data_IF_833329778844
#
_entry.id   IF_833329778844
#
_cell.length_a   1.000
_cell.length_b   1.000
_cell.length_c   1.000
_cell.angle_alpha   90.00
_cell.angle_beta   90.00
_cell.angle_gamma   90.00
#
_symmetry.space_group_name_H-M   'P 1'
#
loop_
_entity.id
_entity.type
_entity.pdbx_description
1 polymer ?
#
# COMPACT_ATOMS: atom_id res chain seq x y z
N UNK A 1 -28.44 52.95 -31.17
CA UNK A 1 -28.52 51.15 -31.73
C UNK A 1 -28.71 50.46 -30.76
N UNK A 2 -29.30 49.89 -30.83
CA UNK A 2 -30.05 48.74 -29.93
C UNK A 2 -29.25 47.50 -29.15
N UNK A 3 -29.21 47.02 -28.00
CA UNK A 3 -29.32 45.59 -27.64
C UNK A 3 -28.07 45.14 -27.37
N UNK A 4 -27.54 44.41 -26.39
CA UNK A 4 -27.58 43.87 -24.80
C UNK A 4 -27.28 42.40 -25.61
N UNK A 5 -25.85 41.76 -24.89
CA UNK A 5 -27.26 40.49 -24.23
C UNK A 5 -25.38 40.42 -22.91
N UNK A 6 -26.09 40.23 -21.70
CA UNK A 6 -25.48 39.63 -20.33
C UNK A 6 -25.57 37.90 -20.50
N UNK A 7 -24.55 37.74 -19.87
CA UNK A 7 -24.73 36.64 -18.76
C UNK A 7 -23.60 36.14 -17.56
N UNK A 8 -23.46 36.33 -15.98
CA UNK A 8 -23.08 35.74 -14.93
C UNK A 8 -23.61 34.36 -14.66
N UNK A 9 -22.48 33.48 -13.98
CA UNK A 9 -22.84 32.99 -12.83
C UNK A 9 -21.48 32.79 -12.36
N UNK A 10 -21.15 32.57 -11.23
CA UNK A 10 -20.07 32.47 -10.19
C UNK A 10 -21.01 32.48 -9.03
N UNK A 11 -21.40 30.75 -8.60
CA UNK A 11 -22.17 30.77 -7.09
C UNK A 11 -20.90 30.43 -6.33
N UNK A 12 -20.61 30.14 -5.46
CA UNK A 12 -19.95 30.40 -4.43
C UNK A 12 -20.88 30.38 -2.98
N UNK A 13 -21.33 29.17 -2.52
CA UNK A 13 -22.84 28.72 -1.80
C UNK A 13 -21.83 29.12 -0.20
N UNK A 14 -22.12 29.78 0.48
CA UNK A 14 -21.47 30.30 1.79
C UNK A 14 -22.47 29.96 2.73
N UNK A 15 -22.53 28.90 3.82
CA UNK A 15 -23.43 28.26 4.62
C UNK A 15 -24.07 29.21 5.81
N UNK A 16 -24.62 30.04 5.69
CA UNK A 16 -25.35 30.77 7.18
C UNK A 16 -26.34 29.99 7.68
N UNK A 17 -26.07 30.41 9.24
CA UNK A 17 -26.81 30.27 10.31
C UNK A 17 -27.76 30.91 10.22
N UNK A 18 -28.94 30.35 10.68
CA UNK A 18 -30.64 31.16 10.68
C UNK A 18 -31.02 30.81 12.26
N UNK A 19 -31.22 32.07 12.38
CA UNK A 19 -31.71 32.38 13.93
C UNK A 19 -32.72 32.88 13.60
N UNK A 20 -33.58 32.10 14.09
CA UNK A 20 -35.29 32.24 14.24
C UNK A 20 -35.87 32.48 15.65
N UNK A 21 -36.53 33.91 15.51
CA UNK A 21 -36.86 34.31 16.66
C UNK A 21 -38.49 35.01 16.00
N UNK A 22 -39.67 33.88 16.43
CA UNK A 22 -40.74 34.61 16.83
C UNK A 22 -41.62 33.45 16.68
N UNK A 23 -43.02 34.35 17.98
CA UNK A 23 -43.52 33.48 18.40
C UNK A 23 -45.24 33.44 18.01
N UNK A 24 -46.03 32.34 18.12
CA UNK A 24 -47.65 32.51 17.97
C UNK A 24 -47.59 30.47 18.29
N UNK A 25 -48.89 30.70 19.17
CA UNK A 25 -49.37 29.79 20.15
C UNK A 25 -50.80 28.51 19.71
N UNK A 26 -50.46 27.63 19.17
CA UNK A 26 -51.53 26.77 19.04
C UNK A 26 -51.42 25.42 19.33
N UNK A 27 -52.13 24.74 19.70
CA UNK A 27 -52.13 23.40 20.70
C UNK A 27 -51.29 22.02 20.05
N UNK A 28 -50.69 21.02 20.67
CA UNK A 28 -51.10 19.95 20.33
C UNK A 28 -50.34 18.73 19.01
N UNK A 29 -48.62 19.24 19.17
CA UNK A 29 -48.31 17.52 19.16
C UNK A 29 -46.44 18.44 18.92
N UNK A 30 -46.02 17.58 20.16
CA UNK A 30 -44.26 17.55 20.23
C UNK A 30 -44.10 16.55 19.40
N UNK A 31 -43.83 16.39 17.91
CA UNK A 31 -43.00 15.99 17.39
C UNK A 31 -42.00 15.55 18.02
N UNK A 32 -41.59 13.86 18.14
CA UNK A 32 -41.10 12.73 19.11
C UNK A 32 -39.40 12.88 18.57
N UNK A 33 -39.04 13.73 19.82
CA UNK A 33 -37.14 13.78 19.63
C UNK A 33 -37.25 12.83 19.21
N UNK A 34 -36.32 12.45 17.84
CA UNK A 34 -35.53 11.52 17.35
C UNK A 34 -34.72 11.16 17.91
N UNK A 35 -35.26 9.85 18.85
CA UNK A 35 -33.96 8.78 19.68
C UNK A 35 -32.93 8.47 18.87
N UNK A 36 -31.98 8.05 20.02
CA UNK A 36 -30.77 7.99 19.34
C UNK A 36 -30.90 6.55 18.06
N UNK A 37 -30.29 6.65 17.09
CA UNK A 37 -30.61 5.99 15.70
C UNK A 37 -30.14 4.47 16.07
N UNK A 38 -31.78 3.96 16.13
CA UNK A 38 -32.42 2.86 15.79
C UNK A 38 -31.30 1.46 15.31
N UNK A 39 -30.28 0.87 15.96
CA UNK A 39 -28.84 0.30 15.54
C UNK A 39 -27.47 1.01 16.64
N UNK A 40 -27.95 1.36 17.94
CA UNK A 40 -26.99 1.64 18.57
C UNK A 40 -26.98 0.60 19.78
N UNK A 41 -27.81 -0.54 19.50
CA UNK A 41 -27.89 -1.93 20.44
C UNK A 41 -26.24 -1.98 20.95
N UNK A 42 -25.93 -2.42 22.31
CA UNK A 42 -24.71 -2.95 22.69
C UNK A 42 -24.25 -4.06 21.94
N UNK A 43 -23.25 -4.70 21.59
CA UNK A 43 -23.06 -5.93 21.01
C UNK A 43 -23.31 -7.09 22.66
N UNK A 44 -23.61 -7.84 22.09
CA UNK A 44 -24.23 -9.29 23.37
C UNK A 44 -22.88 -10.06 23.07
N UNK A 45 -22.83 -10.81 24.06
CA UNK A 45 -21.52 -11.76 24.29
C UNK A 45 -22.01 -12.61 22.98
N UNK A 46 -23.04 -13.29 22.53
CA UNK A 46 -23.33 -13.79 21.41
C UNK A 46 -22.42 -13.71 20.22
N UNK A 47 -23.08 -12.01 20.10
CA UNK A 47 -22.72 -11.69 18.95
C UNK A 47 -20.73 -11.52 18.82
N UNK A 48 -20.55 -11.01 19.97
CA UNK A 48 -18.94 -10.92 19.82
C UNK A 48 -18.21 -12.25 19.69
N UNK A 49 -18.89 -13.64 20.25
CA UNK A 49 -18.49 -14.91 20.52
C UNK A 49 -18.76 -15.17 18.55
N UNK A 50 -19.34 -14.54 18.20
CA UNK A 50 -19.77 -14.65 16.78
C UNK A 50 -18.51 -14.60 15.57
N UNK A 51 -18.51 -12.84 15.97
CA UNK A 51 -17.54 -12.04 15.22
C UNK A 51 -16.29 -12.46 15.39
N UNK A 52 -15.94 -12.72 16.24
CA UNK A 52 -13.74 -13.77 16.54
C UNK A 52 -14.31 -14.79 15.94
N UNK A 53 -15.21 -15.94 16.08
CA UNK A 53 -14.86 -16.93 15.13
C UNK A 53 -14.97 -16.58 13.68
N UNK A 54 -16.05 -15.51 12.57
CA UNK A 54 -15.82 -14.93 11.84
C UNK A 54 -14.46 -14.91 11.28
N UNK A 55 -14.03 -13.73 11.98
CA UNK A 55 -12.72 -13.10 11.79
C UNK A 55 -11.45 -14.19 12.26
N UNK A 56 -11.44 -15.39 13.07
CA UNK A 56 -10.45 -15.86 13.23
C UNK A 56 -10.36 -16.91 11.87
N UNK A 57 -11.47 -17.39 11.40
CA UNK A 57 -11.42 -17.99 10.46
C UNK A 57 -11.03 -17.40 8.99
N UNK A 58 -11.63 -15.81 9.01
CA UNK A 58 -11.38 -15.52 7.67
C UNK A 58 -10.71 -14.55 7.60
N UNK A 59 -9.25 -14.36 8.75
CA UNK A 59 -8.21 -13.63 9.11
C UNK A 59 -8.21 -12.10 8.23
N UNK A 60 -9.42 -11.19 8.49
CA UNK A 60 -9.57 -10.21 6.98
C UNK A 60 -8.63 -9.50 7.08
N UNK A 61 -8.09 -8.81 5.56
CA UNK A 61 -6.99 -8.35 5.37
C UNK A 61 -7.96 -7.22 4.59
N UNK A 62 -7.89 -6.15 5.30
CA UNK A 62 -8.74 -4.71 4.34
C UNK A 62 -10.16 -4.78 4.29
N UNK A 63 -10.60 -3.87 3.55
CA UNK A 63 -11.96 -3.65 3.22
C UNK A 63 -13.22 -4.86 2.72
N UNK A 64 -12.72 -5.55 1.51
CA UNK A 64 -13.36 -6.42 0.88
C UNK A 64 -13.69 -7.74 1.93
N UNK A 65 -12.44 -8.20 2.59
CA UNK A 65 -12.53 -9.12 3.70
C UNK A 65 -13.45 -9.17 4.83
N UNK A 66 -13.60 -7.59 5.35
CA UNK A 66 -14.81 -7.06 6.25
C UNK A 66 -15.62 -7.22 5.98
N UNK A 67 -15.97 -6.73 4.43
CA UNK A 67 -17.66 -7.04 3.78
C UNK A 67 -18.04 -8.31 3.53
N UNK A 68 -17.16 -9.68 3.52
CA UNK A 68 -17.41 -10.77 3.41
C UNK A 68 -18.11 -11.01 4.95
N UNK A 69 -17.54 -10.73 5.78
CA UNK A 69 -17.76 -11.15 7.28
C UNK A 69 -18.90 -10.11 7.73
N UNK A 70 -19.43 -9.46 6.76
CA UNK A 70 -20.44 -8.25 7.22
C UNK A 70 -21.95 -9.25 6.79
N UNK A 71 -21.41 -9.68 5.37
CA UNK A 71 -22.73 -10.41 4.77
C UNK A 71 -22.84 -12.33 6.16
N UNK A 72 -21.86 -12.70 6.31
CA UNK A 72 -22.17 -13.94 7.08
C UNK A 72 -22.43 -14.01 8.64
N UNK A 73 -21.94 -12.70 9.09
CA UNK A 73 -22.59 -12.28 9.90
C UNK A 73 -23.94 -11.64 10.48
N UNK A 74 -24.20 -11.16 9.22
CA UNK A 74 -25.90 -10.69 9.05
C UNK A 74 -26.54 -12.04 8.80
N UNK A 75 -26.25 -13.23 7.94
CA UNK A 75 -26.83 -14.17 8.12
C UNK A 75 -27.54 -14.68 8.78
N UNK A 76 -26.06 -14.82 10.13
CA UNK A 76 -26.29 -15.55 10.60
C UNK A 76 -27.23 -14.72 12.11
N UNK A 77 -27.01 -13.48 11.64
CA UNK A 77 -28.11 -12.17 13.44
C UNK A 77 -29.33 -12.64 12.97
N UNK A 78 -29.50 -12.61 11.43
CA UNK A 78 -31.00 -12.69 11.30
C UNK A 78 -31.77 -13.67 11.97
N UNK A 79 -31.27 -14.91 11.97
CA UNK A 79 -31.70 -16.14 12.31
C UNK A 79 -31.64 -16.21 13.94
N UNK A 80 -31.09 -15.08 14.61
CA UNK A 80 -30.88 -14.40 16.06
C UNK A 80 -32.10 -13.90 16.39
N UNK A 81 -32.52 -12.96 15.47
CA UNK A 81 -33.81 -11.60 15.86
C UNK A 81 -32.95 -11.03 15.75
N UNK A 82 -31.65 -10.78 15.50
CA UNK A 82 -30.77 -9.37 15.68
C UNK A 82 -30.84 -8.00 14.74
N UNK A 83 -30.14 -7.18 15.27
CA UNK A 83 -30.15 -6.09 14.34
C UNK A 83 -28.66 -6.31 13.39
N UNK A 84 -28.99 -6.13 11.70
CA UNK A 84 -28.01 -6.04 11.35
C UNK A 84 -26.91 -5.51 11.57
N UNK A 85 -25.68 -5.59 10.93
CA UNK A 85 -24.34 -4.50 11.44
C UNK A 85 -24.20 -4.12 10.02
N UNK A 86 -23.58 -3.25 9.79
CA UNK A 86 -22.51 -2.67 8.63
C UNK A 86 -21.13 -2.79 9.01
N UNK A 87 -20.19 -3.47 8.08
CA UNK A 87 -19.33 -3.66 7.76
C UNK A 87 -17.70 -2.58 8.65
N UNK A 88 -18.26 -1.67 8.61
CA UNK A 88 -17.19 -0.38 9.58
C UNK A 88 -17.66 -0.90 11.22
N UNK A 89 -19.13 -1.42 11.29
CA UNK A 89 -18.96 -1.45 12.77
C UNK A 89 -18.73 -2.52 13.47
N UNK A 90 -18.53 -3.64 12.63
CA UNK A 90 -17.98 -4.88 13.03
C UNK A 90 -16.48 -4.83 13.37
N UNK A 91 -15.70 -4.13 11.94
CA UNK A 91 -14.23 -3.85 12.08
C UNK A 91 -13.76 -3.17 13.50
N UNK A 92 -14.84 -1.72 13.60
CA UNK A 92 -14.66 -0.58 14.65
C UNK A 92 -15.09 -1.97 15.94
N UNK A 93 -15.61 -2.62 16.04
CA UNK A 93 -15.98 -3.62 17.35
C UNK A 93 -14.78 -4.40 17.89
N UNK A 94 -14.41 -4.77 16.43
CA UNK A 94 -13.36 -5.79 17.14
C UNK A 94 -11.60 -5.34 17.51
N UNK A 95 -11.42 -4.11 16.61
CA UNK A 95 -10.63 -3.08 16.96
C UNK A 95 -10.45 -2.80 17.87
N UNK A 96 -11.67 -2.28 18.45
CA UNK A 96 -11.48 -1.83 20.02
C UNK A 96 -11.68 -3.15 20.89
N UNK A 97 -11.74 -4.07 20.42
CA UNK A 97 -11.20 -5.41 21.55
C UNK A 97 -9.47 -5.56 21.66
N UNK A 98 -9.44 -5.05 20.49
CA UNK A 98 -7.40 -5.74 20.47
C UNK A 98 -7.06 -4.02 21.23
N UNK A 99 -7.35 -3.33 20.51
CA UNK A 99 -7.25 -2.01 21.71
C UNK A 99 -7.26 -2.20 23.23
N UNK A 100 -8.59 -2.80 23.79
CA UNK A 100 -8.58 -2.27 25.24
C UNK A 100 -7.41 -2.62 25.95
N UNK A 101 -6.90 -1.86 27.08
CA UNK A 101 -5.70 -1.69 27.70
C UNK A 101 -5.92 -2.87 28.80
N UNK A 102 -5.00 -2.80 29.20
CA UNK A 102 -4.80 -3.63 30.83
C UNK A 102 -5.30 -3.09 32.06
N UNK A 103 -6.13 -3.45 32.07
CA UNK A 103 -6.93 -2.99 33.61
C UNK A 103 -6.12 -2.12 34.65
N UNK A 104 -6.15 -1.12 34.91
CA UNK A 104 -5.52 -0.60 36.07
C UNK A 104 -5.80 -1.44 37.50
N UNK A 105 -4.42 -2.21 37.60
CA UNK A 105 -4.56 -3.01 38.92
C UNK A 105 -4.60 -4.68 38.39
N UNK A 106 -4.89 -5.31 39.50
CA UNK A 106 -4.77 -7.02 39.41
C UNK A 106 -6.48 -7.50 38.55
N UNK A 107 -6.46 -6.49 37.56
CA UNK A 107 -8.28 -6.88 37.22
C UNK A 107 -8.18 -8.04 36.26
N UNK A 108 -8.43 -9.44 36.14
CA UNK A 108 -8.35 -10.26 35.25
C UNK A 108 -8.96 -9.75 33.54
N UNK A 109 -8.47 -10.20 32.99
CA UNK A 109 -8.54 -9.45 31.45
C UNK A 109 -9.88 -10.08 30.41
N UNK A 110 -11.13 -9.60 30.35
CA UNK A 110 -11.85 -10.62 29.67
C UNK A 110 -11.50 -11.63 28.74
N UNK A 111 -11.98 -13.10 28.57
CA UNK A 111 -11.36 -13.67 27.84
C UNK A 111 -11.97 -13.49 26.15
N UNK A 112 -12.70 -12.62 25.91
CA UNK A 112 -12.99 -11.91 24.69
C UNK A 112 -12.19 -11.60 24.02
N UNK A 113 -11.16 -10.57 24.70
CA UNK A 113 -10.05 -9.16 24.86
C UNK A 113 -8.98 -10.03 24.54
N UNK A 114 -8.70 -11.28 25.24
CA UNK A 114 -7.90 -12.16 24.80
C UNK A 114 -7.57 -13.01 23.69
N UNK A 115 -9.02 -13.57 23.47
CA UNK A 115 -8.76 -14.17 22.28
C UNK A 115 -9.02 -13.36 21.20
N UNK A 116 -9.41 -12.10 21.17
CA UNK A 116 -9.23 -10.87 20.32
C UNK A 116 -8.08 -10.57 20.18
N UNK A 117 -7.19 -10.39 20.64
CA UNK A 117 -5.55 -10.08 20.66
C UNK A 117 -4.77 -11.68 19.81
N UNK A 118 -5.27 -12.42 19.93
CA UNK A 118 -4.49 -14.20 19.32
C UNK A 118 -4.94 -13.71 18.03
N UNK A 119 -6.12 -13.26 17.82
CA UNK A 119 -6.59 -13.12 16.73
C UNK A 119 -5.72 -12.21 15.40
N UNK A 120 -6.07 -11.23 16.36
CA UNK A 120 -4.99 -9.61 15.65
C UNK A 120 -3.68 -10.48 15.03
N UNK A 121 -2.78 -11.08 16.04
CA UNK A 121 -1.48 -12.03 16.24
C UNK A 121 -1.71 -12.72 14.85
N UNK A 122 -2.87 -13.34 14.72
CA UNK A 122 -2.89 -14.05 13.18
C UNK A 122 -3.07 -13.69 12.14
N UNK A 123 -4.06 -12.14 12.52
CA UNK A 123 -4.15 -11.47 11.37
C UNK A 123 -3.19 -11.25 10.76
N UNK A 124 -2.06 -10.26 11.65
CA UNK A 124 -0.71 -9.84 11.25
C UNK A 124 0.33 -10.93 10.96
N UNK A 125 0.29 -11.92 11.52
CA UNK A 125 1.28 -12.79 11.02
C UNK A 125 0.30 -13.76 9.42
N UNK A 126 -0.24 -13.46 9.16
CA UNK A 126 -0.98 -13.81 7.69
C UNK A 126 -0.26 -12.68 6.42
N UNK A 127 -0.84 -11.56 6.94
CA UNK A 127 -0.39 -10.26 5.82
C UNK A 127 1.05 -10.20 6.19
N UNK A 128 1.81 -10.72 6.55
CA UNK A 128 3.32 -11.03 6.69
C UNK A 128 4.34 -9.71 7.31
N UNK A 129 3.39 -9.23 8.19
CA UNK A 129 3.53 -7.59 9.18
C UNK A 129 3.88 -8.63 10.13
N UNK A 130 5.68 -8.12 10.33
CA UNK A 130 6.37 -8.51 11.45
C UNK A 130 6.33 -6.83 12.23
N UNK A 131 5.75 -7.63 13.70
CA UNK A 131 6.19 -6.56 14.65
C UNK A 131 7.37 -6.14 15.20
N UNK A 132 7.65 -4.38 14.38
CA UNK A 132 9.21 -4.01 15.52
C UNK A 132 8.83 -3.69 16.68
N UNK A 133 9.23 -4.20 17.68
CA UNK A 133 8.97 -4.58 19.11
C UNK A 133 9.40 -3.40 19.84
N UNK A 134 9.18 -2.24 20.23
CA UNK A 134 9.83 -0.91 20.69
C UNK A 134 10.18 -1.29 21.84
N UNK A 135 10.47 -2.93 22.04
CA UNK A 135 11.02 -2.58 23.87
C UNK A 135 12.66 -2.49 23.92
N UNK A 136 13.70 -2.63 22.41
CA UNK A 136 15.18 -2.55 22.64
C UNK A 136 15.60 -0.76 22.50
N UNK A 137 14.56 0.09 23.39
CA UNK A 137 15.66 2.19 23.64
C UNK A 137 16.20 1.52 24.54
N UNK A 138 17.61 0.78 24.79
CA UNK A 138 18.56 1.00 25.69
C UNK A 138 18.73 2.70 25.90
N UNK A 139 17.96 2.94 27.69
CA UNK A 139 18.11 4.63 28.07
C UNK A 139 19.53 5.21 27.96
N UNK A 140 19.90 5.68 26.95
CA UNK A 140 21.28 6.51 27.29
C UNK A 140 20.86 7.19 28.67
N UNK A 141 21.68 7.14 29.23
CA UNK A 141 21.63 8.23 30.54
C UNK A 141 22.19 9.66 29.74
N UNK A 142 21.30 10.73 29.49
CA UNK A 142 21.91 12.06 29.72
C UNK A 142 20.37 12.75 28.75
N UNK A 143 19.87 12.58 28.16
CA UNK A 143 18.92 13.21 26.88
C UNK A 143 17.74 13.56 27.81
N UNK A 144 17.65 15.05 28.57
CA UNK A 144 16.74 15.53 29.25
C UNK A 144 15.93 15.82 27.75
N UNK A 145 14.61 15.21 28.09
CA UNK A 145 13.59 15.23 26.86
C UNK A 145 12.32 15.94 27.90
N UNK A 146 12.03 17.66 27.55
CA UNK A 146 11.27 18.06 28.44
C UNK A 146 9.90 17.69 27.64
N UNK A 147 9.26 17.17 28.80
CA UNK A 147 7.77 17.17 28.40
C UNK A 147 6.85 17.90 28.42
N UNK A 148 6.85 18.77 27.22
CA UNK A 148 6.18 19.51 27.04
C UNK A 148 4.48 19.25 26.77
N UNK A 149 3.56 18.96 27.41
CA UNK A 149 1.96 18.91 27.36
C UNK A 149 1.66 18.95 25.91
N UNK A 150 1.22 18.12 25.67
CA UNK A 150 0.07 17.89 24.14
C UNK A 150 -1.38 17.41 24.64
N UNK A 151 -2.26 18.19 25.35
CA UNK A 151 -3.64 17.18 25.73
C UNK A 151 -4.20 16.53 24.92
N UNK A 152 -4.80 15.05 24.89
CA UNK A 152 -5.36 13.93 23.97
C UNK A 152 -6.75 14.35 24.73
N UNK A 153 -7.81 14.76 24.54
CA UNK A 153 -9.05 14.71 25.09
C UNK A 153 -9.49 13.14 25.05
N UNK A 154 -9.65 12.61 26.31
CA UNK A 154 -10.22 10.96 26.53
C UNK A 154 -11.26 11.64 26.16
N UNK A 155 -11.71 10.42 25.36
CA UNK A 155 -13.07 10.24 24.74
C UNK A 155 -13.74 8.99 25.67
N UNK A 156 -14.86 9.55 26.42
CA UNK A 156 -15.44 9.14 27.36
C UNK A 156 -16.20 7.82 27.02
N UNK A 157 -15.78 6.45 27.11
CA UNK A 157 -16.56 5.45 26.59
C UNK A 157 -18.18 5.19 27.70
N UNK A 158 -18.75 4.34 26.94
CA UNK A 158 -20.41 4.47 27.71
C UNK A 158 -20.15 4.22 28.98
N UNK A 159 -20.86 5.50 30.19
CA UNK A 159 -21.39 5.32 30.71
C UNK A 159 -22.67 4.22 31.56
N UNK A 160 -22.72 3.38 31.80
CA UNK A 160 -24.01 2.63 32.31
C UNK A 160 -24.27 3.19 33.52
N UNK A 161 -25.16 3.76 33.36
CA UNK A 161 -26.05 4.42 34.51
C UNK A 161 -26.89 3.39 35.42
N UNK A 162 -25.88 2.43 36.21
CA UNK A 162 -26.02 1.87 37.70
C UNK A 162 -26.79 3.09 39.01
N UNK A 163 -27.86 2.97 38.99
CA UNK A 163 -28.78 4.24 39.76
C UNK A 163 -28.19 2.94 41.21
N UNK A 164 -27.50 3.41 41.99
CA UNK A 164 -26.99 3.18 43.47
C UNK A 164 -26.97 4.86 44.25
N UNK A 165 -27.63 4.89 44.76
CA UNK A 165 -27.36 6.21 45.86
C UNK A 165 -26.38 5.72 47.02
N UNK A 166 -25.38 6.75 47.17
CA UNK A 166 -24.78 6.82 48.21
C UNK A 166 -24.30 8.75 47.52
N UNK A 167 -24.34 9.41 48.78
CA UNK A 167 -24.01 10.85 47.90
C UNK A 167 -22.15 11.00 48.28
N UNK A 168 -21.63 11.19 47.19
CA UNK A 168 -20.17 11.66 47.14
C UNK A 168 -20.18 13.18 47.19
N UNK A 169 -19.04 13.90 47.66
CA UNK A 169 -19.09 15.26 47.72
C UNK A 169 -18.87 15.68 46.62
N UNK A 170 -18.91 16.93 45.54
CA UNK A 170 -18.82 17.08 44.56
C UNK A 170 -17.62 17.85 44.17
N UNK A 171 -17.18 16.98 42.94
CA UNK A 171 -15.74 17.43 42.18
C UNK A 171 -15.77 19.11 41.86
N UNK A 172 -14.30 19.01 42.48
CA UNK A 172 -14.17 20.65 42.31
C UNK A 172 -13.52 20.41 40.41
N UNK A 173 -14.59 21.70 39.83
CA UNK A 173 -14.03 22.02 38.34
C UNK A 173 -12.29 22.66 38.24
N UNK A 174 -11.79 22.49 37.45
CA UNK A 174 -10.36 22.67 37.26
C UNK A 174 -10.79 24.33 36.77
N UNK A 175 -9.90 25.15 36.85
CA UNK A 175 -9.97 26.50 36.45
C UNK A 175 -9.82 26.66 34.95
N UNK A 176 -10.66 27.65 34.63
CA UNK A 176 -10.61 27.83 32.98
C UNK A 176 -8.87 28.60 32.67
N UNK A 177 -8.60 28.21 31.97
CA UNK A 177 -7.00 28.73 31.49
C UNK A 177 -7.08 30.21 31.86
N UNK A 178 -6.52 31.16 32.28
CA UNK A 178 -6.09 32.08 32.31
C UNK A 178 -5.79 32.91 31.33
N UNK A 179 -6.09 34.66 31.19
CA UNK A 179 -6.29 35.38 29.78
C UNK A 179 -4.25 35.39 30.13
N UNK A 180 -3.92 35.26 30.67
CA UNK A 180 -1.97 35.35 30.46
C UNK A 180 -1.65 34.21 30.04
N UNK A 181 -1.88 33.01 29.89
CA UNK A 181 -1.75 31.64 29.34
C UNK A 181 -1.75 32.10 27.41
N UNK A 182 -2.91 32.81 27.02
CA UNK A 182 -3.14 33.23 26.23
C UNK A 182 -2.20 34.08 25.34
N UNK A 183 -1.88 35.21 26.26
CA UNK A 183 -0.62 35.88 26.15
C UNK A 183 0.40 35.81 25.56
N UNK A 184 0.77 34.65 26.67
CA UNK A 184 2.34 34.04 26.12
C UNK A 184 2.21 33.09 25.42
N UNK A 185 1.29 32.43 24.80
CA UNK A 185 1.10 31.36 23.32
C UNK A 185 1.34 32.85 22.07
N UNK A 186 0.76 34.02 22.36
CA UNK A 186 0.84 34.81 21.21
C UNK A 186 2.34 35.18 21.40
N UNK A 187 2.79 35.99 22.69
CA UNK A 187 4.18 36.19 22.31
C UNK A 187 5.29 35.27 21.83
N UNK A 188 4.84 33.74 21.87
CA UNK A 188 5.79 32.73 21.83
C UNK A 188 5.88 32.40 20.08
N UNK A 189 4.40 33.01 19.15
CA UNK A 189 4.11 32.51 17.93
C UNK A 189 4.65 33.82 17.38
N UNK A 190 5.03 34.76 17.76
CA UNK A 190 6.12 35.91 17.41
C UNK A 190 7.41 35.87 17.67
N UNK A 191 7.67 35.42 17.96
CA UNK A 191 9.21 34.72 18.74
C UNK A 191 9.87 34.80 17.44
N UNK A 192 10.92 35.68 17.03
CA UNK A 192 11.57 35.72 15.98
C UNK A 192 12.25 34.11 16.08
N UNK A 193 13.59 33.67 16.80
CA UNK A 193 13.67 32.63 16.37
C UNK A 193 13.25 31.09 16.27
N UNK A 194 11.31 31.32 16.89
CA UNK A 194 10.78 30.10 16.73
C UNK A 194 10.28 30.14 15.16
N UNK A 195 10.44 31.73 14.70
CA UNK A 195 9.77 31.53 13.29
C UNK A 195 11.15 30.84 12.39
N UNK A 196 12.77 31.47 12.89
CA UNK A 196 13.42 30.90 11.90
C UNK A 196 14.03 29.25 11.94
N UNK A 197 13.31 28.82 13.36
CA UNK A 197 13.46 27.37 13.07
C UNK A 197 12.64 26.52 12.75
N UNK A 198 11.71 27.13 12.58
CA UNK A 198 10.37 26.82 11.48
C UNK A 198 10.48 26.82 10.20
N UNK A 199 10.92 27.73 9.56
CA UNK A 199 11.75 28.52 8.01
C UNK A 199 12.40 27.64 7.94
N UNK A 200 13.86 27.36 8.78
CA UNK A 200 14.54 26.43 8.45
C UNK A 200 14.68 24.98 8.55
N UNK A 201 13.61 24.37 8.73
CA UNK A 201 12.70 23.27 8.81
C UNK A 201 11.58 23.16 7.92
N UNK A 202 10.97 23.95 7.01
CA UNK A 202 10.81 24.07 6.12
C UNK A 202 11.80 23.83 5.01
N UNK A 203 12.44 24.85 4.66
CA UNK A 203 13.98 24.66 3.59
C UNK A 203 14.31 23.11 3.89
N UNK A 204 14.69 22.67 5.15
CA UNK A 204 14.95 21.19 4.64
C UNK A 204 14.27 20.70 4.10
N UNK A 205 13.02 20.18 4.48
CA UNK A 205 11.97 19.91 3.34
C UNK A 205 11.80 19.59 2.45
N UNK A 206 11.86 20.86 2.23
CA UNK A 206 12.32 21.39 0.83
C UNK A 206 13.47 20.79 -0.13
N UNK A 207 14.22 20.65 0.77
CA UNK A 207 15.37 20.21 -0.18
C UNK A 207 15.09 18.40 -0.22
N UNK A 208 14.98 18.13 0.68
CA UNK A 208 15.12 16.77 1.10
C UNK A 208 13.94 16.19 0.02
N UNK A 209 12.33 16.66 -0.07
CA UNK A 209 11.98 16.70 -1.03
C UNK A 209 12.22 16.56 -2.26
N UNK A 210 13.55 17.74 -2.80
CA UNK A 210 14.18 17.84 -4.32
C UNK A 210 14.85 16.78 -4.66
N UNK A 211 15.68 16.02 -3.52
CA UNK A 211 16.46 15.05 -3.92
C UNK A 211 15.97 13.62 -3.75
N UNK A 212 14.78 13.37 -2.89
CA UNK A 212 13.78 12.57 -2.78
C UNK A 212 12.91 12.27 -4.69
N UNK A 213 13.05 13.57 -4.92
CA UNK A 213 11.77 13.87 -6.56
C UNK A 213 13.13 13.34 -7.79
N UNK A 214 14.74 13.45 -7.50
CA UNK A 214 15.39 13.22 -8.13
C UNK A 214 15.80 11.71 -8.23
N UNK A 215 16.05 11.49 -7.49
CA UNK A 215 16.16 9.96 -6.84
C UNK A 215 15.18 8.39 -7.79
N UNK A 216 14.06 9.63 -7.12
CA UNK A 216 12.57 8.76 -8.08
C UNK A 216 12.53 8.50 -9.63
N UNK A 217 12.93 10.10 -10.16
CA UNK A 217 13.51 10.08 -11.27
C UNK A 217 14.59 9.04 -12.35
N UNK A 218 15.70 8.67 -11.61
CA UNK A 218 16.83 8.32 -11.55
C UNK A 218 15.92 6.73 -11.35
N UNK A 219 15.01 5.87 -10.84
CA UNK A 219 14.78 4.85 -10.47
C UNK A 219 13.47 4.65 -11.77
N UNK A 220 13.02 5.57 -12.02
CA UNK A 220 12.09 5.63 -13.33
C UNK A 220 12.76 4.95 -14.28
N UNK A 221 13.64 5.96 -14.51
CA UNK A 221 14.76 5.92 -15.81
C UNK A 221 15.52 4.47 -16.17
N UNK A 222 15.65 3.80 -14.61
CA UNK A 222 16.94 2.62 -14.79
C UNK A 222 15.22 1.45 -15.28
N UNK A 223 14.30 1.43 -14.53
CA UNK A 223 13.20 0.38 -14.81
C UNK A 223 12.92 0.32 -16.24
N UNK A 224 12.52 1.56 -16.69
CA UNK A 224 12.14 1.68 -18.20
C UNK A 224 13.59 1.12 -18.74
N UNK A 225 14.54 1.40 -18.79
CA UNK A 225 15.97 0.57 -19.35
C UNK A 225 16.15 -0.99 -18.54
N UNK A 226 15.23 -1.60 -17.84
CA UNK A 226 15.22 -2.86 -17.64
C UNK A 226 14.49 -3.38 -18.10
N UNK A 227 13.49 -3.06 -18.50
CA UNK A 227 12.21 -3.10 -19.03
C UNK A 227 12.61 -3.48 -20.67
N UNK A 228 13.11 -2.31 -21.44
CA UNK A 228 13.97 -2.41 -22.66
C UNK A 228 14.33 -3.75 -22.62
N UNK A 229 15.55 -3.75 -21.86
CA UNK A 229 16.53 -5.08 -21.77
C UNK A 229 16.13 -6.35 -22.01
N UNK A 230 15.07 -6.75 -21.10
CA UNK A 230 14.08 -8.13 -21.20
C UNK A 230 13.44 -8.16 -22.40
N UNK A 231 12.48 -6.45 -22.94
CA UNK A 231 12.10 -6.88 -24.29
C UNK A 231 13.24 -8.00 -25.23
N UNK A 232 14.70 -6.91 -25.53
CA UNK A 232 15.43 -7.45 -25.97
C UNK A 232 15.90 -8.99 -26.18
N UNK A 233 15.97 -9.50 -24.61
CA UNK A 233 16.24 -10.55 -24.66
C UNK A 233 15.43 -11.70 -25.10
N UNK A 234 13.94 -10.92 -24.88
CA UNK A 234 12.93 -12.04 -25.75
C UNK A 234 12.92 -12.16 -26.90
N UNK A 235 12.89 -10.71 -27.42
CA UNK A 235 13.37 -11.02 -28.99
C UNK A 235 14.53 -11.53 -29.39
N UNK A 236 15.26 -11.66 -28.76
CA UNK A 236 16.39 -13.07 -29.36
C UNK A 236 16.55 -14.17 -28.61
N UNK A 237 15.66 -14.37 -27.93
CA UNK A 237 15.18 -16.04 -27.28
C UNK A 237 14.40 -16.47 -28.65
N UNK A 238 13.35 -15.33 -29.25
CA UNK A 238 12.29 -15.96 -30.21
C UNK A 238 13.36 -15.79 -31.59
N UNK A 239 14.48 -15.47 -31.81
CA UNK A 239 15.17 -15.00 -33.31
C UNK A 239 15.93 -16.54 -32.65
N UNK A 240 16.80 -17.01 -31.73
CA UNK A 240 17.06 -18.44 -31.63
C UNK A 240 16.14 -19.43 -31.95
N UNK A 241 15.37 -19.35 -31.18
CA UNK A 241 13.77 -20.66 -31.69
C UNK A 241 14.02 -20.70 -32.80
N UNK A 242 13.67 -19.69 -33.82
CA UNK A 242 13.35 -19.51 -35.61
C UNK A 242 14.81 -20.09 -35.97
N UNK A 243 15.80 -19.69 -35.40
CA UNK A 243 17.37 -20.35 -36.06
C UNK A 243 17.26 -21.93 -35.68
N UNK A 244 17.38 -22.27 -34.92
CA UNK A 244 16.99 -23.91 -34.29
C UNK A 244 16.30 -24.43 -34.79
N UNK A 245 14.64 -24.01 -35.35
CA UNK A 245 13.98 -24.74 -36.07
C UNK A 245 14.32 -24.33 -37.60
N UNK A 246 15.02 -23.72 -37.99
CA UNK A 246 15.65 -23.66 -39.23
C UNK A 246 16.33 -24.47 -39.67
N UNK A 247 17.06 -24.78 -38.42
CA UNK A 247 18.63 -25.84 -38.73
C UNK A 247 18.10 -27.10 -38.46
N UNK A 248 17.13 -27.74 -37.85
CA UNK A 248 16.42 -28.77 -37.73
C UNK A 248 15.87 -29.46 -38.66
N UNK A 249 15.49 -28.26 -39.78
CA UNK A 249 14.53 -28.84 -40.64
C UNK A 249 15.03 -28.79 -41.51
N UNK A 250 16.54 -28.15 -41.80
CA UNK A 250 17.62 -28.12 -43.19
C UNK A 250 18.28 -29.47 -42.82
N UNK A 251 18.79 -29.80 -41.84
CA UNK A 251 19.33 -31.19 -41.15
C UNK A 251 18.03 -32.19 -41.48
N UNK A 252 17.35 -32.22 -40.89
CA UNK A 252 15.76 -33.82 -41.68
C UNK A 252 16.09 -33.74 -42.87
N UNK A 253 15.82 -32.43 -43.96
CA UNK A 253 15.93 -32.79 -44.68
C UNK A 253 17.37 -32.91 -45.79
N UNK A 254 18.20 -32.77 -45.19
CA UNK A 254 19.88 -33.63 -45.83
C UNK A 254 19.62 -34.63 -45.71
N UNK A 255 19.00 -35.26 -44.26
CA UNK A 255 19.40 -36.72 -43.88
C UNK A 255 18.28 -37.61 -44.71
N UNK A 256 17.77 -37.12 -45.46
CA UNK A 256 16.51 -37.80 -46.61
C UNK A 256 16.87 -37.88 -47.67
N UNK A 257 17.80 -37.44 -48.13
CA UNK A 257 18.55 -36.87 -49.35
C UNK A 257 18.97 -38.65 -49.66
N UNK A 258 18.74 -39.39 -50.29
CA UNK A 258 19.28 -40.44 -50.79
C UNK A 258 20.78 -40.21 -51.07
N UNK A 259 21.17 -41.45 -50.41
CA UNK A 259 22.79 -41.54 -50.37
C UNK A 259 23.43 -41.93 -51.56
N UNK A 260 22.50 -42.24 -52.69
CA UNK A 260 23.27 -42.87 -54.17
C UNK A 260 22.95 -41.69 -55.17
N UNK A 261 23.23 -40.18 -54.92
CA UNK A 261 23.24 -39.08 -56.16
C UNK A 261 24.20 -38.41 -55.92
N UNK A 262 25.36 -38.78 -55.75
CA UNK A 262 26.48 -38.05 -55.96
C UNK A 262 27.84 -39.01 -56.62
N UNK A 263 27.47 -39.31 -58.00
CA UNK A 263 28.73 -39.54 -58.82
C UNK A 263 28.18 -38.81 -60.65
N UNK A 264 27.85 -37.46 -59.75
CA UNK A 264 28.12 -36.37 -60.94
C UNK A 264 28.69 -35.72 -60.58
N UNK A 265 30.00 -35.62 -60.94
CA UNK A 265 31.39 -34.64 -60.97
C UNK A 265 31.06 -33.35 -62.13
N UNK A 266 30.49 -32.48 -61.42
CA UNK A 266 30.77 -31.00 -62.25
C UNK A 266 32.21 -30.53 -61.58
N UNK A 267 33.25 -30.60 -62.41
CA UNK A 267 34.25 -29.89 -61.58
C UNK A 267 34.43 -28.45 -61.85
N UNK A 268 34.38 -27.50 -60.99
CA UNK A 268 33.55 -26.40 -60.74
C UNK A 268 35.36 -26.04 -60.74
N UNK A 269 35.82 -25.60 -61.65
CA UNK A 269 36.59 -24.86 -61.82
C UNK A 269 37.44 -23.78 -60.58
N UNK A 270 38.37 -24.85 -60.23
CA UNK A 270 39.69 -24.35 -58.83
C UNK A 270 40.40 -23.60 -59.71
N UNK A 271 39.97 -22.95 -60.27
CA UNK A 271 41.42 -21.96 -61.02
C UNK A 271 41.10 -20.43 -60.40
N UNK A 272 42.10 -20.43 -59.79
CA UNK A 272 42.70 -19.44 -58.83
C UNK A 272 42.81 -19.45 -56.77
N UNK A 273 42.85 -20.82 -56.47
CA UNK A 273 42.93 -20.77 -55.38
C UNK A 273 44.65 -20.56 -55.17
N UNK A 274 45.12 -20.10 -54.86
CA UNK A 274 46.88 -19.97 -54.08
C UNK A 274 46.73 -20.94 -53.41
N UNK A 275 47.57 -22.38 -53.58
CA UNK A 275 48.11 -23.21 -53.09
C UNK A 275 49.35 -23.05 -52.36
N UNK A 276 49.71 -23.13 -51.07
CA UNK A 276 50.85 -23.24 -50.88
C UNK A 276 51.14 -24.25 -49.57
N UNK A 277 52.37 -25.14 -49.96
CA UNK A 277 52.24 -26.32 -49.05
C UNK A 277 51.03 -26.81 -48.49
N UNK A 278 49.96 -27.24 -49.22
CA UNK A 278 49.12 -27.92 -48.80
C UNK A 278 48.08 -27.06 -47.80
N UNK A 279 48.16 -26.00 -48.26
CA UNK A 279 47.28 -25.20 -46.92
C UNK A 279 46.76 -24.45 -49.08
N UNK A 280 45.36 -24.33 -48.11
CA UNK A 280 44.17 -23.27 -49.71
C UNK A 280 44.40 -22.08 -48.17
N UNK A 281 44.95 -20.97 -48.98
CA UNK A 281 44.49 -19.20 -48.55
C UNK A 281 42.82 -19.15 -48.95
N UNK A 282 42.28 -18.77 -47.68
CA UNK A 282 40.70 -18.35 -47.76
C UNK A 282 40.93 -16.74 -47.76
N UNK A 283 40.54 -15.59 -48.28
CA UNK A 283 39.93 -14.66 -47.68
C UNK A 283 38.36 -14.53 -47.46
N UNK A 284 38.56 -13.36 -46.24
CA UNK A 284 36.83 -13.25 -46.08
C UNK A 284 37.23 -11.97 -45.51
N UNK A 285 35.96 -11.38 -46.52
CA UNK A 285 36.11 -9.55 -46.68
C UNK A 285 34.52 -9.67 -45.70
N UNK A 286 34.84 -8.59 -44.41
CA UNK A 286 33.56 -7.71 -43.57
C UNK A 286 33.08 -6.66 -44.37
N UNK A 287 31.84 -6.62 -43.84
CA UNK A 287 31.03 -5.34 -44.44
C UNK A 287 31.56 -3.79 -43.83
N UNK A 288 32.36 -3.84 -42.64
CA UNK A 288 32.99 -2.85 -42.85
C UNK A 288 34.46 -2.43 -43.19
N UNK A 289 34.71 -3.32 -44.33
CA UNK A 289 36.18 -2.99 -44.88
C UNK A 289 36.91 -3.43 -44.61
N UNK A 290 37.23 -4.77 -43.37
CA UNK A 290 38.29 -5.34 -42.79
C UNK A 290 38.52 -6.57 -43.53
N UNK A 291 39.72 -6.89 -43.90
CA UNK A 291 39.63 -8.22 -45.06
C UNK A 291 41.11 -9.13 -43.89
N UNK A 292 40.40 -10.25 -43.74
CA UNK A 292 41.02 -11.80 -42.91
C UNK A 292 41.71 -12.74 -43.93
N UNK A 293 42.37 -13.19 -44.03
CA UNK A 293 42.95 -14.18 -44.69
C UNK A 293 43.31 -15.63 -43.91
N UNK A 294 42.92 -16.34 -43.91
CA UNK A 294 43.16 -17.73 -43.03
C UNK A 294 43.69 -18.88 -44.34
N UNK A 295 44.23 -19.69 -43.73
CA UNK A 295 45.18 -20.68 -44.41
C UNK A 295 44.31 -21.90 -43.69
N UNK A 296 43.79 -22.57 -44.16
CA UNK A 296 43.03 -23.71 -43.82
C UNK A 296 44.32 -24.85 -44.35
N UNK A 297 44.47 -26.17 -43.94
CA UNK A 297 44.94 -27.26 -44.00
C UNK A 297 43.65 -28.32 -44.86
N UNK A 298 44.04 -28.89 -45.67
CA UNK A 298 42.92 -29.89 -46.87
C UNK A 298 43.04 -31.11 -45.33
N UNK A 299 41.45 -31.57 -44.85
CA UNK A 299 41.51 -32.63 -44.31
C UNK A 299 41.82 -34.38 -44.98
N UNK A 300 42.12 -33.70 -46.35
CA UNK A 300 42.16 -35.07 -46.88
C UNK A 300 43.76 -35.71 -46.86
N UNK A 301 44.68 -35.08 -46.79
CA UNK A 301 46.15 -35.49 -46.60
C UNK A 301 46.24 -36.19 -44.61
N UNK A 302 45.36 -36.75 -44.27
CA UNK A 302 45.44 -37.07 -42.84
C UNK A 302 45.36 -38.79 -42.76
N UNK A 303 45.24 -39.87 -43.65
CA UNK A 303 45.17 -40.64 -43.77
C UNK A 303 46.59 -41.11 -45.19
N UNK A 304 47.80 -41.31 -44.67
CA UNK A 304 48.80 -42.27 -45.47
C UNK A 304 50.08 -42.20 -44.17
#
# INVERSE_FOLDING_TARGET
GHNRKAHLSSKSKGKRRATSADLDNSDGERAPIRGRPSGSSNYSAQELTLLLDLVEDRCPIGKKAWGAIAKDFNNKVRGLGRPERQEKALENKFKQLVKTKKPTGDARRPPEVLRALKIDDLINARAGTRDLSDSDVELIPGGSIDSSDSDIEVDDGPRIAIARRNPSPPLQRKPRASNTDLMHKLASAFDPDRQRTRDEAKAQRAFEATQLFTLTQQNDTLRNQNMQLLGKVSELERKVDRAELKLEFGMAHSARSDPHRLLRDDPHDLTGLQRVRGKIRSEQTYPDGGAMTNWVTDISDSDA
#
